data_IF_315213933882
#
_entry.id   IF_315213933882
#
_cell.length_a   1.000
_cell.length_b   1.000
_cell.length_c   1.000
_cell.angle_alpha   90.00
_cell.angle_beta   90.00
_cell.angle_gamma   90.00
#
_symmetry.space_group_name_H-M   'P 1'
#
loop_
_entity.id
_entity.type
_entity.pdbx_description
1 polymer ?
#
# COMPACT_ATOMS: atom_id res chain seq x y z
N UNK A 1 10.92 1.50 14.53
CA UNK A 1 11.19 -0.07 14.50
C UNK A 1 11.97 -0.53 13.37
N UNK A 2 11.45 -0.51 12.29
CA UNK A 2 11.59 -0.67 10.85
C UNK A 2 12.80 0.04 10.18
N UNK A 3 13.27 1.51 10.45
CA UNK A 3 14.49 2.34 10.60
C UNK A 3 15.41 1.71 11.43
N UNK A 4 15.14 1.54 12.78
CA UNK A 4 16.06 0.24 13.31
C UNK A 4 16.62 -0.39 12.38
N UNK A 5 15.86 -1.33 12.07
CA UNK A 5 16.49 -2.66 11.47
C UNK A 5 17.01 -2.13 10.08
N UNK A 6 16.81 -1.34 9.39
CA UNK A 6 17.43 -0.48 8.33
C UNK A 6 18.75 -0.52 8.89
N UNK A 7 18.99 0.80 10.08
CA UNK A 7 20.28 1.00 10.36
C UNK A 7 21.29 0.02 10.61
N UNK A 8 20.78 -1.19 10.95
CA UNK A 8 21.86 -2.16 11.50
C UNK A 8 21.46 -3.54 10.55
N UNK A 9 21.26 -3.12 9.48
CA UNK A 9 20.99 -4.46 8.36
C UNK A 9 23.08 -5.03 8.15
N UNK A 10 24.00 -4.06 8.09
CA UNK A 10 25.07 -4.66 8.33
C UNK A 10 25.40 -5.62 9.43
N UNK A 11 25.00 -5.56 10.50
CA UNK A 11 25.48 -6.29 11.73
C UNK A 11 24.35 -7.71 11.89
N UNK A 12 22.99 -7.24 10.88
CA UNK A 12 22.04 -8.50 10.97
C UNK A 12 21.73 -8.77 10.01
N UNK A 13 22.30 -9.20 8.66
CA UNK A 13 21.87 -9.44 7.60
C UNK A 13 20.98 -10.07 7.14
N UNK A 14 20.56 -11.45 7.76
CA UNK A 14 19.40 -12.05 7.68
C UNK A 14 17.99 -11.48 8.42
N UNK A 15 18.76 -11.27 10.27
CA UNK A 15 17.35 -10.99 10.72
C UNK A 15 16.91 -9.73 10.01
N UNK A 16 17.48 -8.58 9.58
CA UNK A 16 17.25 -7.53 9.40
C UNK A 16 15.79 -7.69 8.16
N UNK A 17 16.18 -9.24 7.15
CA UNK A 17 15.30 -8.88 6.04
C UNK A 17 14.36 -9.66 6.57
N UNK A 18 14.59 -10.10 7.59
CA UNK A 18 13.13 -10.87 8.19
C UNK A 18 12.72 -10.02 9.43
N UNK A 19 13.01 -8.88 9.45
CA UNK A 19 12.05 -7.92 10.20
C UNK A 19 11.80 -7.50 9.51
N UNK A 20 11.80 -6.47 7.87
CA UNK A 20 11.12 -5.87 6.70
C UNK A 20 10.21 -6.82 6.59
N UNK A 21 10.15 -7.93 6.52
CA UNK A 21 8.97 -8.62 5.55
C UNK A 21 8.02 -8.82 6.82
N UNK A 22 8.30 -9.19 8.12
CA UNK A 22 7.08 -9.45 9.16
C UNK A 22 6.60 -8.28 9.71
N UNK A 23 7.64 -7.06 9.89
CA UNK A 23 6.99 -5.83 10.73
C UNK A 23 6.30 -4.56 9.65
N UNK A 24 6.33 -5.43 8.10
CA UNK A 24 5.75 -4.35 7.02
C UNK A 24 3.97 -4.63 7.00
N UNK A 25 4.04 -5.59 7.35
CA UNK A 25 2.53 -6.26 7.56
C UNK A 25 1.83 -5.56 8.21
N UNK A 26 0.27 -4.71 7.33
CA UNK A 26 -0.41 -4.63 8.64
C UNK A 26 -1.19 -5.02 9.55
N UNK A 27 -0.66 -4.81 10.52
CA UNK A 27 -1.78 -5.48 11.70
C UNK A 27 -3.37 -5.63 11.50
N UNK A 28 -3.95 -4.56 10.39
CA UNK A 28 -5.36 -4.68 10.46
C UNK A 28 -5.69 -4.16 8.60
N UNK A 29 -7.13 -4.95 8.41
CA UNK A 29 -7.62 -4.53 7.09
C UNK A 29 -7.38 -2.90 7.20
N UNK A 30 -7.67 -2.19 8.10
CA UNK A 30 -8.46 -1.12 7.72
C UNK A 30 -7.14 -0.09 6.55
N UNK A 31 -6.48 -0.40 6.25
CA UNK A 31 -5.82 0.54 5.20
C UNK A 31 -6.29 -0.26 3.64
N UNK A 32 -6.85 -1.45 3.59
CA UNK A 32 -7.48 -2.04 2.52
C UNK A 32 -8.45 -1.23 2.46
N UNK A 33 -9.68 -1.05 3.50
CA UNK A 33 -10.69 -0.75 3.91
C UNK A 33 -11.07 0.44 3.51
N UNK A 34 -10.30 1.73 3.93
CA UNK A 34 -9.68 2.72 3.07
C UNK A 34 -9.42 2.96 1.87
N UNK A 35 -8.88 1.97 1.00
CA UNK A 35 -8.40 2.10 -0.22
C UNK A 35 -9.72 1.91 -0.60
N UNK A 36 -10.78 0.70 -0.24
CA UNK A 36 -11.81 0.72 -0.79
C UNK A 36 -13.00 1.63 -0.65
N UNK A 37 -12.93 2.21 0.68
CA UNK A 37 -14.33 3.62 0.56
C UNK A 37 -14.30 4.36 -0.26
N UNK A 38 -12.59 4.63 -0.46
CA UNK A 38 -12.13 5.84 -1.99
C UNK A 38 -11.96 5.31 -2.96
N UNK A 39 -12.36 3.88 -3.41
CA UNK A 39 -12.52 3.48 -4.29
C UNK A 39 -13.70 3.83 -5.04
N UNK A 40 -14.64 3.54 -3.87
CA UNK A 40 -16.29 4.07 -4.07
C UNK A 40 -16.41 5.01 -5.23
N UNK A 41 -15.42 6.41 -4.90
CA UNK A 41 -15.55 7.74 -5.48
C UNK A 41 -15.15 7.90 -7.09
N UNK A 42 -14.27 6.90 -7.16
CA UNK A 42 -13.69 6.59 -8.67
C UNK A 42 -14.53 5.29 -9.02
N UNK A 43 -15.44 4.31 -8.71
CA UNK A 43 -16.36 3.33 -9.53
C UNK A 43 -17.68 3.91 -9.12
N UNK A 44 -17.62 5.16 -9.19
CA UNK A 44 -19.33 5.96 -8.89
C UNK A 44 -20.04 6.16 -10.45
N UNK A 45 -20.89 5.91 -9.86
CA UNK A 45 -22.21 5.77 -10.84
C UNK A 45 -22.48 6.97 -11.95
N UNK A 46 -21.54 7.78 -12.29
CA UNK A 46 -21.70 8.92 -12.80
C UNK A 46 -20.43 8.51 -14.11
N UNK A 47 -19.18 7.78 -13.35
CA UNK A 47 -18.37 7.18 -14.84
C UNK A 47 -17.95 5.84 -15.29
N UNK A 48 -19.58 5.27 -15.56
CA UNK A 48 -20.11 4.11 -16.06
C UNK A 48 -19.15 3.37 -17.08
N UNK A 49 -18.19 4.26 -17.68
CA UNK A 49 -17.00 3.97 -18.83
C UNK A 49 -16.16 3.20 -18.25
N UNK A 50 -15.46 3.33 -17.27
CA UNK A 50 -14.46 2.69 -16.57
C UNK A 50 -14.27 1.42 -17.06
N UNK A 51 -13.53 0.43 -17.74
CA UNK A 51 -13.47 -0.41 -17.54
C UNK A 51 -12.62 -1.14 -16.31
N UNK A 52 -13.00 -2.47 -15.60
CA UNK A 52 -12.21 -2.79 -14.39
C UNK A 52 -10.74 -2.74 -14.28
N UNK A 53 -10.02 -3.06 -15.64
CA UNK A 53 -8.79 -2.59 -15.49
C UNK A 53 -8.06 -1.23 -15.24
N UNK A 54 -8.91 -0.13 -16.28
CA UNK A 54 -8.60 1.21 -15.75
C UNK A 54 -9.08 1.73 -14.49
N UNK A 55 -10.00 1.24 -13.64
CA UNK A 55 -10.34 1.45 -12.63
C UNK A 55 -9.27 0.32 -12.06
N UNK A 56 -8.53 -0.07 -11.71
CA UNK A 56 -7.56 -1.46 -10.64
C UNK A 56 -6.38 -0.32 -11.16
N UNK A 57 -5.86 0.34 -12.31
CA UNK A 57 -4.66 1.50 -12.40
C UNK A 57 -4.92 2.55 -11.98
N UNK A 58 -6.19 3.23 -11.91
CA UNK A 58 -6.35 4.18 -11.43
C UNK A 58 -6.28 4.27 -9.71
N UNK A 59 -6.55 3.32 -8.94
CA UNK A 59 -6.31 3.29 -7.84
C UNK A 59 -4.80 3.37 -7.38
N UNK A 60 -4.11 2.35 -7.84
CA UNK A 60 -2.88 1.74 -7.86
C UNK A 60 -2.31 3.50 -8.03
N UNK A 61 -2.43 3.93 -8.65
CA UNK A 61 -1.83 4.94 -9.40
C UNK A 61 -1.87 6.33 -8.30
N UNK A 62 -3.31 6.52 -7.66
CA UNK A 62 -3.45 7.48 -6.71
C UNK A 62 -3.34 6.47 -5.59
N UNK A 63 -2.65 5.71 -5.05
CA UNK A 63 -2.47 5.19 -3.59
C UNK A 63 -1.04 5.52 -4.05
N UNK A 64 -0.29 5.02 -4.77
CA UNK A 64 1.21 5.22 -4.92
C UNK A 64 1.73 6.64 -4.88
N UNK A 65 0.84 7.42 -5.57
CA UNK A 65 1.10 9.21 -5.48
C UNK A 65 1.15 9.62 -4.46
N UNK A 66 0.81 9.11 -3.60
CA UNK A 66 0.62 9.69 -2.15
C UNK A 66 1.42 9.47 -0.78
N UNK A 67 1.98 7.66 -1.58
CA UNK A 67 3.26 7.63 -1.18
C UNK A 67 4.81 7.83 -0.75
N UNK A 68 4.47 9.08 -2.03
CA UNK A 68 5.85 9.68 -2.54
C UNK A 68 5.85 11.04 -2.38
N UNK A 69 4.83 11.63 -2.14
CA UNK A 69 4.84 12.97 -1.21
C UNK A 69 4.60 12.80 0.32
#
# INVERSE_FOLDING_TARGET
>A
ILDWWRTHETEYPILSKMARDFLSIPATSVPAERLFSKASLVIRKHRNRLSDESARWLLCINSWSKELI
#
